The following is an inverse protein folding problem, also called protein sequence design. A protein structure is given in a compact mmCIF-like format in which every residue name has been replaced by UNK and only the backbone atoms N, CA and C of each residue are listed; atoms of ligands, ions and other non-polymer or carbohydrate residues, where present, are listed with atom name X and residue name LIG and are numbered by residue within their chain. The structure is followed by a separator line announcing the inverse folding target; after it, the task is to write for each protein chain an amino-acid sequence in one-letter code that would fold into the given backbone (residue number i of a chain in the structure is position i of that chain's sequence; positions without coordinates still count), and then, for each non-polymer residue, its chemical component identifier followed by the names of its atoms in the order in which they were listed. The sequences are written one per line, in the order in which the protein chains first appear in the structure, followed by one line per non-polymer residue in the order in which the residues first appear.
data_IF_848250558831
#
_entry.id   IF_848250558831
#
_cell.length_a   1.000
_cell.length_b   1.000
_cell.length_c   1.000
_cell.angle_alpha   90.00
_cell.angle_beta   90.00
_cell.angle_gamma   90.00
#
_symmetry.space_group_name_H-M   'P 1'
#
loop_
_entity.id
_entity.type
_entity.pdbx_description
1 polymer ?
#
# COMPACT_ATOMS: atom_id res chain seq x y z
N UNK A 1 -16.88 -3.51 10.57
CA UNK A 1 -16.47 -3.14 11.46
C UNK A 1 -14.65 -3.02 11.26
N UNK A 2 -14.29 -2.27 10.97
CA UNK A 2 -12.84 -2.24 10.71
C UNK A 2 -12.47 -0.93 11.73
N UNK A 3 -12.26 -1.34 13.36
CA UNK A 3 -11.41 -0.68 13.76
C UNK A 3 -10.45 -0.32 13.21
N UNK A 4 -9.97 1.15 12.96
CA UNK A 4 -8.93 1.98 13.10
C UNK A 4 -7.76 2.17 14.79
N UNK A 5 -7.00 1.10 14.65
CA UNK A 5 -6.52 1.11 15.93
C UNK A 5 -5.11 1.47 14.87
N UNK A 6 -4.44 2.46 15.91
CA UNK A 6 -3.71 3.56 15.54
C UNK A 6 -2.30 3.17 15.62
N UNK A 7 -2.00 1.62 15.96
CA UNK A 7 -0.98 1.02 16.13
C UNK A 7 -0.36 0.31 14.87
N UNK A 8 1.10 1.18 14.51
CA UNK A 8 1.66 0.35 13.33
C UNK A 8 1.32 -0.41 11.96
N UNK A 9 0.28 0.44 10.89
CA UNK A 9 -0.18 -0.32 10.33
C UNK A 9 0.86 -0.90 9.74
N UNK A 10 1.34 -2.39 9.18
CA UNK A 10 2.11 -3.16 8.29
C UNK A 10 1.85 -1.98 6.80
N UNK A 11 2.93 -1.74 6.35
CA UNK A 11 3.16 -1.15 5.15
C UNK A 11 2.55 -1.20 4.38
N UNK A 12 1.85 -2.71 4.04
CA UNK A 12 0.85 -3.03 3.26
C UNK A 12 -0.59 -2.67 3.83
N UNK A 13 -1.32 -3.17 5.18
CA UNK A 13 -2.05 -2.37 5.91
C UNK A 13 -2.59 -0.65 5.48
N UNK A 14 -1.39 -0.21 5.17
CA UNK A 14 -1.21 1.05 5.11
C UNK A 14 -1.53 1.71 3.85
N UNK A 15 -1.14 0.56 2.53
CA UNK A 15 -1.42 0.81 1.20
C UNK A 15 -2.97 0.11 0.81
N UNK A 16 -3.30 -0.65 1.77
CA UNK A 16 -5.06 -0.58 1.62
C UNK A 16 -5.76 0.51 2.17
N UNK A 17 -5.50 1.14 3.03
CA UNK A 17 -6.07 2.39 3.66
C UNK A 17 -6.27 3.69 2.96
N UNK A 18 -5.20 3.65 1.43
CA UNK A 18 -5.23 4.38 0.40
C UNK A 18 -6.60 4.04 -0.35
N UNK A 19 -7.01 2.84 -0.56
CA UNK A 19 -8.12 2.34 -1.52
C UNK A 19 -9.08 1.70 -1.07
N UNK A 20 -9.99 2.04 0.23
CA UNK A 20 -10.67 1.37 1.53
C UNK A 20 -11.54 0.46 0.77
N UNK A 21 -12.61 1.04 -0.03
CA UNK A 21 -13.76 0.46 -1.10
C UNK A 21 -13.03 -0.83 -1.99
N UNK A 22 -11.64 -0.86 -2.85
CA UNK A 22 -11.51 -1.77 -3.38
C UNK A 22 -10.93 -3.14 -2.80
N UNK A 23 -10.28 -2.69 -1.57
CA UNK A 23 -10.15 -3.67 -0.62
C UNK A 23 -10.69 -4.24 0.19
N UNK A 24 -11.83 -3.92 0.86
CA UNK A 24 -13.25 -4.68 1.39
C UNK A 24 -13.97 -5.24 0.23
N UNK A 25 -14.27 -5.28 -1.28
CA UNK A 25 -14.62 -5.88 -1.84
C UNK A 25 -13.52 -7.18 -2.05
N UNK A 26 -12.44 -7.06 -2.16
CA UNK A 26 -11.92 -8.07 -2.15
C UNK A 26 -11.56 -9.15 -0.56
N UNK A 27 -11.62 -8.40 0.61
CA UNK A 27 -11.57 -9.19 1.99
C UNK A 27 -13.47 -9.79 1.98
N UNK A 28 -14.25 -8.83 1.53
CA UNK A 28 -15.38 -9.46 2.04
C UNK A 28 -15.77 -10.75 1.30
N UNK A 29 -14.93 -11.10 0.08
CA UNK A 29 -15.63 -12.26 -0.82
C UNK A 29 -14.95 -13.18 -0.68
N UNK A 30 -15.81 -14.27 -0.53
CA UNK A 30 -16.08 -15.76 -0.22
C UNK A 30 -15.22 -16.62 -0.78
N UNK A 31 -15.34 -16.26 -2.49
CA UNK A 31 -14.63 -16.68 -3.21
C UNK A 31 -13.07 -16.43 -3.52
N UNK A 32 -12.93 -14.77 -3.29
CA UNK A 32 -11.36 -14.67 -3.71
C UNK A 32 -10.65 -13.93 -2.19
N UNK A 33 -11.39 -13.85 -1.20
CA UNK A 33 -10.79 -12.93 0.10
C UNK A 33 -10.15 -14.03 0.36
N UNK A 34 -9.49 -15.60 0.21
CA UNK A 34 -9.04 -16.49 1.37
C UNK A 34 -7.26 -15.93 1.55
N UNK A 35 -7.40 -15.33 0.08
CA UNK A 35 -5.75 -15.04 0.55
C UNK A 35 -5.59 -13.80 1.27
N UNK A 36 -6.38 -13.10 1.95
CA UNK A 36 -6.13 -12.09 2.80
C UNK A 36 -5.76 -12.60 4.04
N UNK A 37 -6.11 -13.74 4.37
CA UNK A 37 -5.87 -14.30 5.71
C UNK A 37 -4.73 -14.35 6.53
N UNK A 38 -3.79 -15.22 5.61
CA UNK A 38 -2.34 -15.15 6.24
C UNK A 38 -1.59 -13.44 6.43
N UNK A 39 -2.28 -12.51 5.75
CA UNK A 39 -1.57 -11.25 5.81
C UNK A 39 -1.99 -10.51 6.80
N UNK A 40 -4.10 -11.00 7.41
CA UNK A 40 -4.24 -10.70 8.47
C UNK A 40 -3.51 -10.93 9.81
N UNK A 41 -3.86 -12.25 9.40
CA UNK A 41 -2.90 -12.88 10.79
C UNK A 41 -1.44 -12.42 11.06
N UNK A 42 -0.49 -12.31 10.49
CA UNK A 42 0.62 -11.95 10.31
C UNK A 42 0.67 -10.20 11.35
N UNK A 43 -0.30 -9.77 10.58
CA UNK A 43 -0.18 -8.20 10.68
C UNK A 43 -0.82 -8.50 11.95
N UNK A 44 -1.87 -8.98 12.69
CA UNK A 44 -2.07 -8.61 14.19
C UNK A 44 -1.32 -9.85 15.46
N UNK A 45 -0.73 -10.42 14.63
CA UNK A 45 0.14 -11.10 15.67
C UNK A 45 0.57 -10.97 17.04
N UNK A 46 1.15 -9.56 16.76
CA UNK A 46 1.33 -8.60 18.14
C UNK A 46 0.79 -7.71 18.34
N UNK A 47 -0.74 -7.61 18.07
CA UNK A 47 -1.86 -6.90 18.39
C UNK A 47 -1.62 -6.18 19.47
N UNK A 48 -1.56 -4.75 20.13
CA UNK A 48 -1.28 -4.31 21.75
C UNK A 48 -2.60 -5.12 22.39
N UNK A 49 -4.20 -5.07 21.40
CA UNK A 49 -4.93 -5.70 22.28
C UNK A 49 -5.55 -6.78 22.08
N UNK A 50 -5.61 -7.90 23.48
CA UNK A 50 -5.31 -8.76 23.31
C UNK A 50 -6.73 -9.62 22.50
N UNK A 51 -8.02 -8.77 22.48
CA UNK A 51 -8.48 -9.43 21.69
C UNK A 51 -9.08 -9.40 20.44
N UNK A 52 -7.71 -8.63 19.92
CA UNK A 52 -7.55 -8.63 18.45
C UNK A 52 -6.48 -9.07 17.73
N UNK A 53 -5.83 -10.19 18.80
CA UNK A 53 -4.77 -11.51 18.28
C UNK A 53 -4.94 -12.45 17.60
N UNK A 54 -4.74 -12.88 16.47
CA UNK A 54 -4.68 -14.06 16.10
C UNK A 54 -4.96 -15.28 17.37
N UNK A 55 -5.00 -16.81 17.23
CA UNK A 55 -4.08 -17.57 17.89
C UNK A 55 -2.82 -17.57 17.70
N UNK A 56 -1.96 -18.18 18.70
CA UNK A 56 -0.29 -18.19 18.34
C UNK A 56 -0.30 -19.44 17.57
N UNK A 57 0.96 -19.00 16.55
CA UNK A 57 0.88 -19.54 15.36
C UNK A 57 2.57 -20.34 16.06
N UNK A 58 1.98 -21.40 16.15
CA UNK A 58 2.87 -22.26 16.09
C UNK A 58 4.22 -22.37 15.33
N UNK A 59 5.79 -23.01 15.70
CA UNK A 59 6.26 -22.67 14.76
C UNK A 59 6.13 -23.18 13.23
N UNK A 60 5.88 -24.86 13.41
CA UNK A 60 5.63 -25.74 12.44
C UNK A 60 4.55 -24.76 11.52
N UNK A 61 3.75 -24.69 11.84
CA UNK A 61 2.56 -23.77 11.16
C UNK A 61 2.94 -22.55 10.29
N UNK A 62 4.06 -21.94 10.91
CA UNK A 62 4.12 -20.09 10.50
C UNK A 62 4.83 -20.58 9.03
N UNK A 63 5.49 -21.61 8.66
CA UNK A 63 6.13 -22.04 7.28
C UNK A 63 4.64 -22.29 6.53
N UNK A 64 3.98 -22.99 6.99
CA UNK A 64 2.50 -23.36 6.28
C UNK A 64 1.81 -21.89 6.05
N UNK A 65 1.97 -21.14 7.14
CA UNK A 65 1.04 -19.59 6.98
C UNK A 65 2.23 -18.86 5.81
N UNK A 66 3.61 -18.81 5.52
CA UNK A 66 4.32 -18.04 5.15
C UNK A 66 3.92 -18.36 3.20
N UNK A 67 4.09 -19.99 2.86
CA UNK A 67 3.76 -20.40 1.61
C UNK A 67 2.23 -20.15 0.79
N UNK A 68 1.14 -20.12 1.81
CA UNK A 68 -0.18 -19.52 1.90
C UNK A 68 -0.14 -18.43 1.21
N UNK A 69 0.88 -17.30 2.27
CA UNK A 69 0.71 -15.74 1.79
C UNK A 69 1.69 -15.99 0.11
N UNK A 70 2.75 -16.29 -0.10
CA UNK A 70 3.30 -16.58 -1.36
C UNK A 70 2.32 -16.86 -2.26
N UNK A 71 1.70 -18.11 -2.42
CA UNK A 71 0.55 -18.66 -3.02
C UNK A 71 -0.60 -17.47 -3.37
N UNK A 72 -1.17 -17.08 -2.35
CA UNK A 72 -2.29 -16.06 -2.35
C UNK A 72 -1.61 -14.79 -3.22
N UNK A 73 -0.44 -14.00 -3.30
CA UNK A 73 -0.05 -13.08 -3.59
C UNK A 73 -0.55 -13.17 -5.39
N UNK A 74 -0.35 -14.24 -6.07
CA UNK A 74 -0.70 -14.37 -7.34
C UNK A 74 -1.96 -13.98 -7.36
N UNK A 75 -2.79 -14.55 -6.61
CA UNK A 75 -4.49 -14.70 -6.90
C UNK A 75 -4.74 -13.03 -6.62
N UNK A 76 -4.11 -12.55 -5.59
CA UNK A 76 -4.92 -11.05 -5.11
C UNK A 76 -4.29 -10.12 -6.59
N UNK A 77 -2.92 -10.59 -7.01
CA UNK A 77 -2.61 -9.52 -8.04
C UNK A 77 -3.71 -9.86 -9.46
N UNK A 78 -4.03 -11.39 -9.35
CA UNK A 78 -5.06 -11.51 -10.51
C UNK A 78 -6.45 -11.01 -10.28
N UNK A 79 -6.90 -11.15 -9.49
CA UNK A 79 -7.93 -10.21 -8.94
C UNK A 79 -8.11 -8.90 -9.18
N UNK A 80 -6.69 -8.07 -8.66
CA UNK A 80 -6.53 -6.16 -9.14
C UNK A 80 -6.61 -6.17 -10.24
N UNK A 81 -5.79 -7.45 -11.60
CA UNK A 81 -5.37 -7.16 -12.43
C UNK A 81 -6.99 -6.76 -13.40
N UNK A 82 -7.76 -7.59 -13.37
CA UNK A 82 -8.72 -7.67 -14.10
C UNK A 82 -9.68 -6.53 -14.09
N UNK A 83 -9.46 -5.95 -12.22
CA UNK A 83 -10.22 -4.50 -12.03
C UNK A 83 -9.52 -3.81 -12.74
N UNK A 84 -8.23 -3.29 -12.89
CA UNK A 84 -7.08 -2.51 -13.39
C UNK A 84 -7.85 -1.97 -15.26
N UNK A 85 -7.51 -3.27 -15.47
CA UNK A 85 -8.33 -3.36 -17.03
C UNK A 85 -9.33 -1.93 -17.21
N UNK A 86 -10.86 -2.37 -16.62
CA UNK A 86 -11.54 -1.76 -16.38
C UNK A 86 -11.31 -0.53 -16.12
N UNK A 87 -10.70 0.24 -14.95
CA UNK A 87 -10.30 1.48 -14.56
C UNK A 87 -9.79 2.27 -15.63
N UNK A 88 -8.86 2.30 -17.07
CA UNK A 88 -8.21 2.53 -17.42
C UNK A 88 -8.17 3.73 -17.76
N UNK A 89 -8.10 4.68 -17.27
CA UNK A 89 -7.51 6.54 -17.40
C UNK A 89 -6.06 5.67 -17.33
N UNK A 90 -5.64 5.99 -19.00
CA UNK A 90 -4.20 5.74 -19.26
C UNK A 90 -3.51 6.53 -18.08
N UNK A 91 -1.83 6.24 -17.81
CA UNK A 91 -0.69 6.50 -17.06
C UNK A 91 -0.91 8.53 -17.74
N UNK A 92 -1.56 8.87 -16.29
CA UNK A 92 -1.47 11.15 -16.23
C UNK A 92 0.17 11.05 -17.24
N UNK A 93 -0.02 11.60 -18.64
CA UNK A 93 1.39 12.36 -19.05
C UNK A 93 0.95 13.80 -18.27
N UNK A 94 2.55 13.85 -18.43
CA UNK A 94 2.78 15.31 -17.73
C UNK A 94 2.42 16.09 -19.29
N UNK A 95 1.55 17.25 -19.22
CA UNK A 95 0.86 17.79 -20.43
C UNK A 95 2.53 19.22 -20.37
N UNK A 96 3.26 19.22 -19.53
CA UNK A 96 4.05 20.02 -19.96
C UNK A 96 5.75 19.45 -19.80
N UNK A 97 6.63 20.16 -20.70
CA UNK A 97 8.18 19.69 -21.12
C UNK A 97 8.80 19.68 -19.60
N UNK A 98 9.73 18.08 -19.33
CA UNK A 98 10.63 18.07 -18.61
C UNK A 98 11.74 18.84 -17.94
N UNK A 99 11.10 19.85 -16.65
CA UNK A 99 11.92 20.74 -16.30
C UNK A 99 13.42 19.93 -15.73
N UNK A 100 14.47 19.98 -16.08
CA UNK A 100 15.61 19.79 -15.53
C UNK A 100 15.74 20.43 -14.45
N UNK A 101 16.96 19.50 -13.47
CA UNK A 101 16.84 19.84 -11.99
C UNK A 101 17.61 21.24 -11.96
N UNK A 102 18.60 21.79 -13.04
CA UNK A 102 19.26 23.11 -12.94
C UNK A 102 18.39 23.86 -14.07
N UNK A 103 17.35 23.92 -14.45
CA UNK A 103 16.55 24.86 -15.23
C UNK A 103 16.28 25.90 -14.67
N UNK A 104 16.06 26.94 -15.19
CA UNK A 104 15.53 28.09 -14.53
C UNK A 104 14.26 28.17 -13.74
N UNK A 105 13.51 28.05 -12.49
CA UNK A 105 12.91 27.68 -11.87
C UNK A 105 11.13 28.37 -12.50
N UNK A 106 10.23 27.84 -13.15
CA UNK A 106 9.26 28.27 -13.45
C UNK A 106 8.06 29.10 -12.76
N UNK A 107 8.26 29.55 -11.60
CA UNK A 107 7.68 30.37 -10.59
C UNK A 107 8.35 31.94 -10.83
N UNK A 108 9.50 32.08 -11.69
CA UNK A 108 10.13 33.43 -12.01
C UNK A 108 10.98 33.64 -11.01
N UNK A 109 11.43 33.45 -10.15
CA UNK A 109 12.40 33.63 -9.00
C UNK A 109 13.99 33.73 -9.85
N UNK A 110 13.93 33.48 -10.71
CA UNK A 110 15.43 33.36 -11.25
C UNK A 110 16.42 31.86 -10.74
N UNK A 111 16.19 31.43 -10.33
CA UNK A 111 16.56 30.35 -9.54
C UNK A 111 16.78 29.20 -10.33
N UNK A 112 17.75 28.54 -10.10
CA UNK A 112 17.56 26.50 -11.00
C UNK A 112 16.74 26.16 -9.99
N UNK A 113 15.96 25.42 -10.67
CA UNK A 113 14.90 24.40 -10.27
C UNK A 113 14.88 23.86 -8.69
N UNK A 114 16.23 23.38 -8.78
CA UNK A 114 16.76 22.25 -7.34
C UNK A 114 16.87 23.29 -6.37
N UNK A 115 17.37 24.77 -6.65
CA UNK A 115 17.45 25.32 -5.46
C UNK A 115 15.82 26.11 -4.89
N UNK A 116 15.11 25.87 -5.43
CA UNK A 116 13.50 26.73 -5.87
C UNK A 116 12.59 25.84 -5.56
N UNK A 117 12.16 25.65 -6.50
CA UNK A 117 10.09 24.89 -6.09
C UNK A 117 10.16 23.39 -6.15
N UNK A 118 11.75 22.70 -6.18
CA UNK A 118 12.03 20.93 -6.29
C UNK A 118 12.35 21.23 -4.28
N UNK A 119 12.51 22.11 -3.54
CA UNK A 119 12.93 21.90 -2.36
C UNK A 119 12.12 21.83 -1.16
N UNK A 120 11.68 21.21 -1.68
CA UNK A 120 10.35 20.72 -0.79
C UNK A 120 11.07 19.94 0.83
N UNK A 121 11.78 20.16 1.43
CA UNK A 121 12.71 20.34 2.59
C UNK A 121 13.14 21.39 2.68
N UNK A 122 12.97 21.37 3.81
CA UNK A 122 13.77 22.28 5.19
C UNK A 122 15.20 22.13 5.57
N UNK A 123 16.44 21.99 4.77
CA UNK A 123 17.70 21.43 5.33
C UNK A 123 17.58 22.31 6.32
N UNK A 124 17.51 21.53 8.00
CA UNK A 124 18.07 21.76 9.55
C UNK A 124 19.70 21.83 9.18
N UNK A 125 20.43 22.82 9.20
CA UNK A 125 22.06 23.19 9.37
C UNK A 125 21.89 22.64 11.05
#
# INVERSE_FOLDING_TARGET
MFYTNPCRPSGFMRGIQLRPNSWQELIGSEEFGGPMLPIMILTHEHDPDPAMRPPEIAPDKRDELLQSLIAGLTHIYRYFASHRQLATQGPLRRQGPKIGRNDQCPCGSGRKYKHCCATSAPTFH
#
